data_IF_555200094482
#
_entry.id   IF_555200094482
#
_cell.length_a   1.000
_cell.length_b   1.000
_cell.length_c   1.000
_cell.angle_alpha   90.00
_cell.angle_beta   90.00
_cell.angle_gamma   90.00
#
_symmetry.space_group_name_H-M   'P 1'
#
loop_
_entity.id
_entity.type
_entity.pdbx_description
1 polymer ?
#
# COMPACT_ATOMS: atom_id res chain seq x y z
N UNK A 1 18.27 -4.12 0.28
CA UNK A 1 17.25 -3.23 0.12
C UNK A 1 16.08 -3.85 -1.46
N UNK A 2 15.52 -3.89 -1.49
CA UNK A 2 14.24 -3.94 -2.88
C UNK A 2 14.86 -3.01 -4.22
N UNK A 3 14.63 -1.71 -3.74
CA UNK A 3 15.08 -0.72 -4.39
C UNK A 3 16.98 -0.31 -4.75
N UNK A 4 17.75 -1.27 -3.67
CA UNK A 4 19.13 -1.49 -4.09
C UNK A 4 19.69 -1.96 -5.84
N UNK A 5 20.82 -1.34 -6.26
CA UNK A 5 21.65 -1.65 -7.30
C UNK A 5 21.00 -0.54 -8.33
N UNK A 6 21.69 -0.48 -9.10
CA UNK A 6 22.26 0.07 -10.62
C UNK A 6 23.06 1.33 -9.74
N UNK A 7 23.67 1.59 -11.21
CA UNK A 7 24.59 3.23 -11.54
C UNK A 7 24.36 4.08 -11.20
N UNK A 8 25.13 4.74 -9.81
CA UNK A 8 24.57 6.20 -9.46
C UNK A 8 22.93 5.96 -8.91
N UNK A 9 22.19 7.33 -8.75
CA UNK A 9 20.94 7.33 -7.85
C UNK A 9 19.91 6.95 -8.85
N UNK A 10 19.81 5.53 -8.83
CA UNK A 10 18.96 4.65 -9.56
C UNK A 10 17.49 4.04 -8.76
N UNK A 11 16.30 4.14 -8.89
CA UNK A 11 15.04 3.51 -8.26
C UNK A 11 15.04 2.17 -8.41
N UNK A 12 16.48 1.32 -8.96
CA UNK A 12 15.78 -0.27 -8.78
C UNK A 12 15.21 -0.95 -9.84
N UNK A 13 14.23 0.22 -10.51
CA UNK A 13 13.74 -0.65 -11.70
C UNK A 13 11.79 -1.33 -11.01
N UNK A 14 12.35 -0.83 -10.04
CA UNK A 14 11.01 -1.77 -9.27
C UNK A 14 9.66 -0.95 -8.74
N UNK A 15 8.42 -1.38 -8.12
CA UNK A 15 7.79 -0.76 -7.86
C UNK A 15 8.26 -0.52 -6.22
N UNK A 16 7.87 0.86 -5.67
CA UNK A 16 8.40 1.25 -4.23
C UNK A 16 7.97 0.15 -3.39
N UNK A 17 8.67 -0.11 -2.74
CA UNK A 17 8.42 -1.30 -1.58
C UNK A 17 9.12 -0.91 -0.57
N UNK A 18 8.65 -1.38 0.49
CA UNK A 18 9.74 -1.46 2.07
C UNK A 18 10.76 -2.14 2.22
N UNK A 19 11.74 -2.44 3.21
CA UNK A 19 12.86 -3.44 2.73
C UNK A 19 12.76 -4.88 2.68
N UNK A 20 11.31 -5.26 3.07
CA UNK A 20 10.81 -6.59 2.92
C UNK A 20 10.03 -7.04 1.73
N UNK A 21 10.37 -6.24 1.11
CA UNK A 21 9.07 -6.19 -1.09
C UNK A 21 7.55 -5.93 -0.66
N UNK A 22 6.90 -5.66 0.49
CA UNK A 22 6.07 -5.30 0.45
C UNK A 22 5.62 -3.34 -0.10
N UNK A 23 4.71 -3.38 -1.13
CA UNK A 23 4.20 -2.36 -1.68
C UNK A 23 3.60 -1.32 -1.05
N UNK A 24 4.52 0.06 -1.14
CA UNK A 24 4.84 0.77 -0.40
C UNK A 24 3.44 2.13 -0.67
N UNK A 25 3.26 1.54 -1.69
CA UNK A 25 2.20 2.87 -2.52
C UNK A 25 0.52 2.14 -2.79
N UNK A 26 -0.42 2.42 -2.16
CA UNK A 26 -1.97 1.51 -2.61
C UNK A 26 -1.78 0.60 -2.37
N UNK A 27 -0.99 -0.78 -1.53
CA UNK A 27 -1.13 -1.81 -1.04
C UNK A 27 -2.75 -1.76 0.17
N UNK A 28 -3.40 -2.48 0.51
CA UNK A 28 -4.17 -2.47 1.36
C UNK A 28 -3.20 -3.05 2.64
N UNK A 29 -2.89 -3.12 3.40
CA UNK A 29 -2.86 -4.20 4.14
C UNK A 29 -3.80 -4.97 5.48
N UNK A 30 -4.85 -4.35 6.02
CA UNK A 30 -5.82 -4.89 6.46
C UNK A 30 -6.26 -5.57 5.86
N UNK A 31 -6.59 -7.36 5.92
CA UNK A 31 -7.59 -8.40 5.45
C UNK A 31 -9.16 -8.18 6.32
N UNK A 32 -9.98 -9.00 5.56
CA UNK A 32 -10.80 -9.24 6.15
C UNK A 32 -11.09 -9.66 7.82
N UNK A 33 -11.48 -8.84 8.55
CA UNK A 33 -11.34 -9.22 10.29
C UNK A 33 -12.60 -9.33 10.24
N UNK A 34 -13.26 -9.96 11.73
CA UNK A 34 -14.45 -10.10 11.89
C UNK A 34 -14.84 -8.74 12.49
N UNK A 35 -14.28 -7.75 13.09
CA UNK A 35 -14.32 -6.52 13.53
C UNK A 35 -14.69 -5.74 12.38
N UNK A 36 -14.64 -5.84 11.09
CA UNK A 36 -14.89 -4.85 10.05
C UNK A 36 -16.45 -5.34 9.34
N UNK A 37 -17.59 -6.21 10.61
CA UNK A 37 -18.70 -5.64 10.37
C UNK A 37 -18.89 -4.41 11.46
N UNK A 38 -18.33 -4.26 12.63
CA UNK A 38 -18.82 -2.69 13.43
C UNK A 38 -18.36 -1.73 12.58
N UNK A 39 -17.47 -1.68 11.33
CA UNK A 39 -17.06 -0.54 10.59
C UNK A 39 -18.08 0.12 10.04
N UNK A 40 -18.49 1.37 10.03
CA UNK A 40 -19.90 1.59 9.32
C UNK A 40 -19.23 2.76 8.59
N UNK A 41 -18.26 2.81 8.11
CA UNK A 41 -17.85 3.94 7.19
C UNK A 41 -16.34 3.92 6.63
N UNK A 42 -15.80 3.48 5.45
CA UNK A 42 -14.35 3.16 5.02
C UNK A 42 -13.77 4.38 5.17
N UNK A 43 -12.69 4.69 5.80
CA UNK A 43 -11.85 6.09 4.76
C UNK A 43 -11.57 6.45 3.83
N UNK A 44 -11.68 5.14 3.01
CA UNK A 44 -11.30 5.03 1.40
C UNK A 44 -12.90 5.32 0.56
N UNK A 45 -14.16 5.09 1.32
CA UNK A 45 -15.57 4.93 1.06
C UNK A 45 -15.74 6.85 -0.12
N UNK A 46 -15.50 7.17 -1.41
CA UNK A 46 -16.46 8.23 -1.94
C UNK A 46 -17.56 8.25 -1.58
N UNK A 47 -17.76 9.20 -0.59
CA UNK A 47 -19.51 9.65 -0.63
C UNK A 47 -19.45 9.96 -2.17
N UNK A 48 -20.34 8.99 -3.17
CA UNK A 48 -20.89 9.62 -4.36
C UNK A 48 -22.04 9.85 -4.10
N UNK A 49 -22.35 11.37 -4.26
CA UNK A 49 -23.63 11.96 -3.56
C UNK A 49 -23.08 13.09 -2.83
N UNK A 50 -22.81 14.46 -3.86
CA UNK A 50 -23.48 15.40 -4.13
C UNK A 50 -23.01 15.70 -5.72
#
# INVERSE_FOLDING_TARGET
>A
HPMGGGEGKSSGGRHPCSPWGQKSKGLKTRKTKTSDRYIVKHRRSKTVGE
#
